data_IF_516745818261
#
_entry.id   IF_516745818261
#
_cell.length_a   1.000
_cell.length_b   1.000
_cell.length_c   1.000
_cell.angle_alpha   90.00
_cell.angle_beta   90.00
_cell.angle_gamma   90.00
#
_symmetry.space_group_name_H-M   'P 1'
#
loop_
_entity.id
_entity.type
_entity.pdbx_description
1 polymer ?
#
# COMPACT_ATOMS: atom_id res chain seq x y z
N UNK A 1 -11.60 11.10 12.05
CA UNK A 1 -10.93 9.77 12.05
C UNK A 1 -11.45 9.09 12.71
N UNK A 2 -12.03 7.87 12.54
CA UNK A 2 -12.09 6.74 13.28
C UNK A 2 -10.82 5.31 12.77
N UNK A 3 -10.87 5.06 14.30
CA UNK A 3 -9.30 3.96 14.80
C UNK A 3 -10.11 3.05 15.27
N UNK A 4 -9.38 1.73 14.16
CA UNK A 4 -9.91 0.67 14.59
C UNK A 4 -8.54 -0.49 14.93
N UNK A 5 -8.91 -1.50 16.03
CA UNK A 5 -7.72 -2.48 15.84
C UNK A 5 -7.77 -3.69 15.89
N UNK A 6 -7.08 -3.88 14.88
CA UNK A 6 -6.88 -5.63 14.63
C UNK A 6 -5.92 -6.15 15.56
N UNK A 7 -5.45 -6.84 16.46
CA UNK A 7 -4.50 -7.40 17.30
C UNK A 7 -4.39 -8.83 16.54
N UNK A 8 -4.67 -9.34 15.74
CA UNK A 8 -4.82 -10.56 15.04
C UNK A 8 -5.08 -10.61 13.75
N UNK A 9 -4.48 -11.23 12.93
CA UNK A 9 -4.55 -11.58 11.37
C UNK A 9 -6.33 -12.21 11.07
N UNK A 10 -7.08 -12.84 12.52
CA UNK A 10 -7.92 -13.16 12.24
C UNK A 10 -8.90 -11.68 12.65
N UNK A 11 -8.51 -10.96 13.15
CA UNK A 11 -9.53 -9.78 13.45
C UNK A 11 -10.28 -8.96 12.34
N UNK A 12 -8.86 -8.90 11.78
CA UNK A 12 -9.08 -7.87 10.45
C UNK A 12 -10.13 -7.94 9.95
N UNK A 13 -10.88 -9.24 9.32
CA UNK A 13 -12.53 -8.74 8.30
C UNK A 13 -13.14 -8.26 9.76
N UNK A 14 -13.53 -8.49 11.17
CA UNK A 14 -14.53 -8.20 11.37
C UNK A 14 -14.37 -6.71 12.34
N UNK A 15 -13.05 -6.16 12.52
CA UNK A 15 -12.55 -4.93 12.52
C UNK A 15 -13.11 -3.84 11.12
N UNK A 16 -12.99 -4.79 10.03
CA UNK A 16 -13.51 -3.77 8.61
C UNK A 16 -14.50 -3.50 8.70
N UNK A 17 -15.42 -4.79 8.65
CA UNK A 17 -17.00 -4.90 8.66
C UNK A 17 -17.29 -3.69 10.17
N UNK A 18 -17.07 -3.69 11.00
CA UNK A 18 -17.28 -2.62 11.65
C UNK A 18 -17.53 -1.31 11.65
N UNK A 19 -17.09 -0.85 10.39
CA UNK A 19 -17.07 0.78 9.50
C UNK A 19 -17.83 0.80 8.51
N UNK A 20 -18.94 -0.33 8.52
CA UNK A 20 -19.78 -0.26 8.02
C UNK A 20 -21.04 1.11 8.19
N UNK A 21 -21.31 1.93 6.98
CA UNK A 21 -22.20 3.07 7.84
C UNK A 21 -21.69 4.18 8.61
N UNK A 22 -20.20 3.62 8.41
CA UNK A 22 -19.76 4.97 9.39
C UNK A 22 -17.84 5.18 9.12
N UNK A 23 -17.79 4.73 8.12
CA UNK A 23 -16.27 5.43 6.77
C UNK A 23 -16.51 5.60 5.70
N UNK A 24 -15.92 6.76 5.19
CA UNK A 24 -16.50 6.70 3.51
C UNK A 24 -14.94 6.05 3.07
N UNK A 25 -14.19 5.88 3.49
CA UNK A 25 -12.66 5.51 3.10
C UNK A 25 -11.78 4.86 3.97
N UNK A 26 -11.53 3.75 3.84
CA UNK A 26 -10.44 2.77 4.67
C UNK A 26 -8.74 2.96 4.93
N UNK A 27 -8.00 4.05 5.51
CA UNK A 27 -6.77 3.73 5.35
C UNK A 27 -6.14 2.69 6.35
N UNK A 28 -5.13 1.98 5.50
CA UNK A 28 -4.25 0.79 6.44
C UNK A 28 -2.94 1.16 6.03
N UNK A 29 -2.15 1.34 7.34
CA UNK A 29 -0.29 1.15 7.05
C UNK A 29 0.08 -0.16 6.39
N UNK A 30 1.07 0.04 6.53
CA UNK A 30 1.50 -1.73 6.39
C UNK A 30 2.28 -2.24 8.29
N UNK A 31 1.12 -2.36 8.65
CA UNK A 31 0.97 -3.43 9.58
C UNK A 31 0.48 -4.89 9.60
N UNK A 32 1.96 -5.99 9.95
CA UNK A 32 1.95 -7.37 9.72
C UNK A 32 0.93 -7.96 10.19
N UNK A 33 -0.25 -7.94 10.73
CA UNK A 33 -1.30 -8.41 10.77
C UNK A 33 -2.40 -8.12 10.08
N UNK A 34 -2.61 -6.74 9.37
CA UNK A 34 -3.32 -6.45 8.60
C UNK A 34 -2.91 -6.86 6.75
N UNK A 35 -1.11 -6.98 6.85
CA UNK A 35 -0.92 -7.64 5.68
C UNK A 35 -0.95 -8.77 5.37
N UNK A 36 -1.01 -9.54 6.76
CA UNK A 36 -1.40 -11.15 6.35
C UNK A 36 -2.35 -11.75 6.22
N UNK A 37 -4.01 -10.67 6.09
CA UNK A 37 -4.94 -10.84 5.86
C UNK A 37 -6.12 -10.07 4.90
N UNK A 38 -4.87 -9.12 4.01
CA UNK A 38 -5.19 -8.68 3.62
C UNK A 38 -6.16 -8.59 2.63
N UNK A 39 -6.86 -9.85 2.23
CA UNK A 39 -7.68 -10.19 1.10
C UNK A 39 -8.94 -10.06 1.55
N UNK A 40 -8.90 -10.68 3.26
CA UNK A 40 -10.50 -10.92 3.85
C UNK A 40 -10.69 -9.15 4.49
N UNK A 41 -9.57 -8.17 4.57
CA UNK A 41 -10.19 -6.89 4.39
C UNK A 41 -10.67 -6.61 3.49
N UNK A 42 -9.60 -6.86 1.86
CA UNK A 42 -10.59 -6.28 0.53
C UNK A 42 -12.03 -6.89 0.87
N UNK A 43 -11.77 -7.70 1.24
CA UNK A 43 -13.35 -8.32 0.76
C UNK A 43 -14.77 -7.62 1.44
N UNK A 44 -14.01 -7.71 2.95
CA UNK A 44 -15.20 -7.17 3.36
C UNK A 44 -15.33 -5.59 3.00
N UNK A 45 -14.14 -4.48 2.76
CA UNK A 45 -14.42 -3.26 2.08
C UNK A 45 -15.09 -3.59 0.65
N UNK A 46 -15.23 -5.05 -0.27
CA UNK A 46 -15.81 -4.68 -1.34
C UNK A 46 -17.45 -5.27 -1.13
N UNK A 47 -17.63 -5.97 0.24
CA UNK A 47 -18.91 -6.00 0.37
C UNK A 47 -19.63 -4.79 0.67
N UNK A 48 -18.91 -3.91 1.35
CA UNK A 48 -19.36 -2.46 2.28
C UNK A 48 -19.48 -1.61 1.34
N UNK A 49 -18.97 -1.56 0.17
CA UNK A 49 -18.64 -0.63 -1.04
C UNK A 49 -17.66 0.43 -0.61
N UNK A 50 -16.58 0.33 0.15
CA UNK A 50 -15.96 1.33 0.96
C UNK A 50 -14.80 1.12 0.15
N UNK A 51 -13.75 2.18 -0.21
CA UNK A 51 -12.49 2.38 -0.49
C UNK A 51 -11.74 2.00 0.45
N UNK A 52 -10.36 1.14 -0.14
CA UNK A 52 -9.21 0.87 0.57
C UNK A 52 -7.52 1.80 0.08
N UNK A 53 -7.47 2.42 1.01
CA UNK A 53 -6.28 3.07 0.63
C UNK A 53 -4.91 3.03 1.08
N UNK A 54 -3.80 2.58 0.90
CA UNK A 54 -2.58 2.17 1.20
C UNK A 54 -1.48 2.71 1.12
N UNK A 55 -0.21 2.11 1.32
CA UNK A 55 0.81 2.89 1.80
C UNK A 55 1.99 2.12 0.43
N UNK A 56 1.49 1.02 -0.15
CA UNK A 56 2.49 0.30 -0.91
C UNK A 56 1.66 -0.23 -2.49
N UNK A 57 2.45 -0.63 -3.35
CA UNK A 57 2.18 -1.10 -4.39
C UNK A 57 1.31 -2.85 -4.45
N UNK A 58 2.04 -3.24 -3.71
CA UNK A 58 1.70 -4.78 -3.36
C UNK A 58 0.35 -4.93 -2.57
N UNK A 59 -0.12 -4.33 -1.99
CA UNK A 59 -1.60 -3.81 -1.08
C UNK A 59 -2.70 -3.21 -2.44
N UNK A 60 -2.43 -2.59 -3.15
CA UNK A 60 -3.08 -2.23 -4.35
C UNK A 60 -3.13 -3.59 -5.23
N UNK A 61 -2.44 -4.42 -5.58
CA UNK A 61 -2.31 -5.40 -6.40
C UNK A 61 -3.35 -6.64 -5.59
N UNK A 62 -3.48 -6.96 -4.44
CA UNK A 62 -3.88 -7.33 -4.03
C UNK A 62 -5.63 -6.96 -2.87
N UNK A 63 -6.04 -6.17 -3.67
CA UNK A 63 -7.47 -5.69 -3.24
C UNK A 63 -7.49 -3.94 -3.20
N UNK A 64 -6.38 -3.39 -2.56
CA UNK A 64 -6.48 -2.03 -2.76
C UNK A 64 -7.81 -1.06 -3.89
N UNK A 65 -7.81 -0.15 -3.52
CA UNK A 65 -8.03 0.98 -4.82
C UNK A 65 -7.22 1.59 -5.56
N UNK A 66 -6.24 2.23 -4.36
CA UNK A 66 -5.13 3.11 -4.89
C UNK A 66 -4.00 3.23 -2.78
N UNK A 67 -2.78 3.37 -3.92
CA UNK A 67 -1.40 3.70 -3.22
C UNK A 67 -0.48 4.59 -3.23
N UNK A 68 -0.40 5.55 -2.33
CA UNK A 68 0.65 6.67 -1.95
C UNK A 68 1.91 6.15 -1.51
N UNK A 69 3.12 5.70 -2.40
CA UNK A 69 4.00 4.77 -1.68
C UNK A 69 5.70 4.82 -2.27
N UNK A 70 6.47 4.62 -1.63
CA UNK A 70 7.90 4.32 -1.97
C UNK A 70 7.88 3.23 -3.55
N UNK A 71 9.06 3.65 -4.07
CA UNK A 71 8.73 2.17 -4.94
C UNK A 71 10.14 1.21 -4.59
N UNK A 72 9.65 0.24 -4.63
CA UNK A 72 10.81 -1.30 -3.86
C UNK A 72 11.98 -0.92 -4.62
N UNK A 73 12.39 -0.84 -5.66
CA UNK A 73 13.93 -1.10 -6.04
C UNK A 73 14.46 0.43 -5.86
N UNK A 74 13.14 1.46 -6.03
CA UNK A 74 14.63 2.78 -5.55
C UNK A 74 14.94 2.44 -4.05
N UNK A 75 13.46 2.24 -3.12
CA UNK A 75 14.46 1.98 -1.81
C UNK A 75 15.55 1.06 -1.71
N UNK A 76 15.54 -0.21 -2.84
CA UNK A 76 16.71 -1.19 -2.45
C UNK A 76 18.05 -0.59 -3.19
N UNK A 77 17.61 0.49 -3.56
CA UNK A 77 18.79 1.35 -4.35
C UNK A 77 19.67 2.05 -3.52
N UNK A 78 18.78 2.77 -2.99
CA UNK A 78 19.42 3.52 -1.71
C UNK A 78 20.23 3.30 -0.21
N UNK A 79 19.36 1.69 -0.39
CA UNK A 79 19.92 0.81 0.74
C UNK A 79 21.00 0.17 0.31
N UNK A 80 21.27 -0.26 -0.72
CA UNK A 80 22.29 -0.73 -0.89
C UNK A 80 23.54 0.33 -1.14
N UNK A 81 23.19 1.47 -1.78
CA UNK A 81 24.64 2.45 -1.27
C UNK A 81 24.95 2.69 -0.02
N UNK A 82 24.24 2.80 0.98
CA UNK A 82 24.26 2.88 2.34
C UNK A 82 25.38 1.67 2.60
N UNK A 83 24.94 0.31 1.94
CA UNK A 83 25.49 -0.66 2.61
C UNK A 83 26.94 -0.58 2.18
N UNK A 84 27.07 -0.16 0.69
CA UNK A 84 28.43 -0.06 0.25
C UNK A 84 28.97 0.76 0.63
N UNK A 85 28.59 1.92 1.41
CA UNK A 85 29.53 2.82 2.41
C UNK A 85 30.25 1.85 3.29
N UNK A 86 29.26 1.47 4.45
CA UNK A 86 29.58 0.77 5.43
C UNK A 86 30.59 -0.51 5.30
N UNK A 87 30.32 -0.97 3.38
CA UNK A 87 31.68 -2.24 3.75
C UNK A 87 32.71 -1.65 2.80
N UNK A 88 33.07 -0.48 2.31
CA UNK A 88 34.22 0.46 2.45
C UNK A 88 34.75 1.13 3.34
N UNK A 89 34.16 0.74 4.74
CA UNK A 89 34.87 1.69 6.01
C UNK A 89 34.43 2.82 6.02
N UNK A 90 33.10 3.44 5.81
CA UNK A 90 32.64 4.16 6.52
C UNK A 90 31.58 4.17 7.81
N UNK A 91 32.17 4.41 8.60
CA UNK A 91 31.23 4.29 10.10
C UNK A 91 29.97 4.78 10.12
N UNK A 92 28.99 3.29 10.44
CA UNK A 92 27.68 3.62 10.91
C UNK A 92 27.10 4.83 11.31
N UNK A 93 27.84 5.41 12.40
CA UNK A 93 27.53 6.51 12.84
C UNK A 93 27.50 7.79 11.79
N UNK A 94 28.23 7.52 10.96
CA UNK A 94 28.20 8.82 10.10
C UNK A 94 27.34 8.90 9.03
N UNK A 95 26.66 7.90 8.59
CA UNK A 95 25.29 7.25 8.25
C UNK A 95 24.43 7.66 8.73
N UNK A 96 23.65 9.00 8.34
CA UNK A 96 22.39 9.21 8.31
C UNK A 96 21.42 8.67 7.97
N UNK A 97 20.50 8.39 8.52
CA UNK A 97 18.63 8.08 7.88
C UNK A 97 18.43 8.36 7.00
N UNK A 98 18.40 7.65 5.47
CA UNK A 98 17.52 8.03 4.46
C UNK A 98 16.12 8.60 4.73
N UNK A 99 15.34 9.50 4.18
CA UNK A 99 13.84 9.40 4.01
C UNK A 99 13.47 9.27 2.63
N UNK A 100 12.55 8.32 1.68
CA UNK A 100 12.32 8.33 0.56
C UNK A 100 11.37 9.91 0.28
N UNK A 101 12.22 10.49 -0.52
CA UNK A 101 11.59 12.03 -1.04
C UNK A 101 10.33 11.95 -2.18
N UNK A 102 10.69 10.77 -3.21
CA UNK A 102 9.74 10.04 -4.01
C UNK A 102 8.94 9.30 -3.85
N UNK A 103 7.16 9.84 -3.71
CA UNK A 103 6.52 8.51 -3.46
C UNK A 103 5.85 8.40 -5.23
N UNK A 104 5.22 7.23 -5.59
CA UNK A 104 4.65 7.00 -6.53
C UNK A 104 3.10 6.40 -6.13
N UNK A 105 2.12 7.00 -7.17
CA UNK A 105 0.84 7.09 -7.06
C UNK A 105 1.11 5.45 -7.88
N UNK A 106 0.22 4.53 -7.17
CA UNK A 106 -0.29 2.93 -7.59
C UNK A 106 -2.23 2.80 -7.59
N UNK A 107 -2.65 2.70 -8.44
CA UNK A 107 -4.12 2.83 -8.72
C UNK A 107 -4.72 1.27 -9.05
N UNK A 108 -5.44 0.69 -8.99
CA UNK A 108 -6.92 -0.38 -9.37
C UNK A 108 -8.15 0.08 -9.43
N UNK A 109 -8.23 0.67 -11.12
CA UNK A 109 -9.57 1.02 -11.50
C UNK A 109 -10.71 -0.12 -11.45
N UNK A 110 -10.13 -1.68 -11.71
CA UNK A 110 -10.74 -3.22 -11.09
C UNK A 110 -11.29 -2.94 -10.01
N UNK A 111 -10.11 -3.20 -8.69
CA UNK A 111 -10.41 -2.66 -7.37
C UNK A 111 -11.31 -1.26 -6.76
N UNK A 112 -10.91 -0.27 -7.46
CA UNK A 112 -11.94 1.01 -7.44
C UNK A 112 -13.32 0.51 -7.32
N UNK A 113 -13.90 0.02 -8.89
CA UNK A 113 -15.10 -0.41 -8.76
C UNK A 113 -15.84 -1.46 -8.02
N UNK A 114 -14.88 -2.56 -7.24
CA UNK A 114 -15.88 -3.53 -6.64
C UNK A 114 -15.89 -2.92 -5.56
N UNK A 115 -15.13 -1.81 -5.08
CA UNK A 115 -15.36 -1.06 -3.62
C UNK A 115 -16.43 0.31 -4.12
N UNK A 116 -17.35 0.34 -4.93
CA UNK A 116 -18.09 1.07 -5.47
C UNK A 116 -17.66 2.59 -5.82
N UNK A 117 -16.71 3.05 -6.21
CA UNK A 117 -15.65 4.21 -6.73
C UNK A 117 -15.80 4.16 -8.10
N UNK A 118 -15.49 5.34 -8.67
CA UNK A 118 -14.77 4.94 -10.25
C UNK A 118 -13.48 6.47 -10.23
N UNK A 119 -12.30 5.83 -10.56
CA UNK A 119 -11.29 6.95 -10.24
C UNK A 119 -11.25 7.65 -11.51
N UNK A 120 -11.38 8.87 -11.34
CA UNK A 120 -11.12 9.89 -12.32
C UNK A 120 -9.66 9.51 -13.72
N UNK A 121 -10.06 9.79 -14.39
CA UNK A 121 -9.28 9.79 -15.83
C UNK A 121 -7.67 10.59 -15.72
N UNK A 122 -7.46 11.67 -14.93
CA UNK A 122 -6.43 12.34 -14.06
C UNK A 122 -5.92 11.45 -13.53
N UNK A 123 -6.32 11.03 -12.41
CA UNK A 123 -5.84 10.06 -11.23
C UNK A 123 -5.25 8.75 -12.23
N UNK A 124 -5.68 8.54 -12.81
CA UNK A 124 -5.09 6.79 -13.51
C UNK A 124 -4.04 7.19 -14.33
N UNK A 125 -4.15 8.40 -15.15
CA UNK A 125 -2.81 8.77 -15.92
C UNK A 125 -1.71 9.33 -15.04
N UNK A 126 -2.05 9.74 -14.06
CA UNK A 126 -0.54 10.17 -12.71
C UNK A 126 -0.06 9.19 -12.48
N UNK A 127 -1.04 7.74 -11.97
CA UNK A 127 -0.45 6.83 -11.36
C UNK A 127 -0.27 5.48 -11.85
N UNK A 128 0.42 4.53 -12.02
CA UNK A 128 0.68 3.28 -12.23
C UNK A 128 -0.60 2.46 -12.12
N UNK A 129 -1.07 2.05 -13.16
CA UNK A 129 -2.00 1.29 -12.98
C UNK A 129 -1.66 -0.42 -13.32
N UNK A 130 -1.92 -1.01 -11.82
CA UNK A 130 -1.58 -2.36 -11.57
C UNK A 130 -2.33 -3.39 -11.83
N UNK A 131 -3.60 -3.08 -12.30
CA UNK A 131 -4.53 -3.78 -13.42
C UNK A 131 -3.49 -4.05 -15.25
N UNK A 132 -3.07 -3.35 -15.35
CA UNK A 132 -2.37 -3.42 -16.41
C UNK A 132 -0.63 -3.67 -17.03
N UNK A 133 0.20 -3.90 -15.66
CA UNK A 133 1.72 -3.68 -15.25
C UNK A 133 1.91 -4.80 -14.87
N UNK A 134 2.96 -5.38 -14.66
CA UNK A 134 3.57 -6.84 -13.87
C UNK A 134 4.12 -5.40 -12.82
N UNK A 135 4.26 -6.78 -11.49
CA UNK A 135 4.84 -6.17 -10.32
C UNK A 135 6.25 -5.17 -10.02
N UNK A 136 6.69 -4.74 -10.13
CA UNK A 136 8.07 -3.49 -9.85
C UNK A 136 9.62 -4.84 -9.54
N UNK A 137 9.02 -5.87 -8.87
CA UNK A 137 9.88 -7.18 -8.67
C UNK A 137 9.83 -8.30 -9.66
N UNK A 138 9.45 -8.06 -10.82
CA UNK A 138 9.53 -8.87 -12.13
C UNK A 138 10.07 -8.61 -13.10
N UNK A 139 10.32 -7.00 -13.04
CA UNK A 139 10.49 -6.55 -14.30
C UNK A 139 11.85 -6.17 -14.01
N UNK A 140 12.68 -7.22 -14.98
CA UNK A 140 14.11 -7.47 -14.63
C UNK A 140 14.49 -8.31 -16.20
#
# INVERSE_FOLDING_TARGET
ILEVTANRPTDVAMATRSLQGRADVIYTSLDNNVISAFEAMASAANEMKIPVITSDEFSVRRGATAALGVNDYDFGRVTGKMVYRVLNGDAITDIKPEVMNKLTLYVSPKHAKQQGVTLDSSVIADGINVDETKPSNEAS
#
